data_IF_041645966666
#
_entry.id   IF_041645966666
#
_cell.length_a   1.000
_cell.length_b   1.000
_cell.length_c   1.000
_cell.angle_alpha   90.00
_cell.angle_beta   90.00
_cell.angle_gamma   90.00
#
_symmetry.space_group_name_H-M   'P 1'
#
loop_
_entity.id
_entity.type
_entity.pdbx_description
1 polymer ?
#
# COMPACT_ATOMS: atom_id res chain seq x y z
N UNK A 1 11.45 9.23 29.78
CA UNK A 1 9.88 9.23 29.15
C UNK A 1 9.93 8.58 28.70
N UNK A 2 9.12 7.16 28.64
CA UNK A 2 8.41 6.66 27.69
C UNK A 2 7.99 7.48 26.37
N UNK A 3 8.51 7.12 25.44
CA UNK A 3 7.92 7.58 24.19
C UNK A 3 6.50 7.09 24.03
N UNK A 4 5.07 7.38 24.18
CA UNK A 4 4.29 6.85 23.71
C UNK A 4 4.35 6.90 21.87
N UNK A 5 4.43 5.63 21.70
CA UNK A 5 3.92 5.24 20.41
C UNK A 5 2.97 5.71 19.81
N UNK A 6 2.66 6.02 18.76
CA UNK A 6 1.41 6.45 17.76
C UNK A 6 1.87 4.48 16.77
N UNK A 7 1.35 3.88 17.37
CA UNK A 7 0.95 2.71 16.68
C UNK A 7 0.05 3.02 15.25
N UNK A 8 -0.59 3.96 14.81
CA UNK A 8 -1.29 3.99 13.86
C UNK A 8 -0.64 5.06 12.85
N UNK A 9 1.03 5.73 13.09
CA UNK A 9 2.05 5.94 12.55
C UNK A 9 2.99 5.22 12.41
N UNK A 10 3.36 4.09 13.20
CA UNK A 10 4.71 3.55 13.12
C UNK A 10 4.20 1.81 12.68
N UNK A 11 4.88 1.45 11.48
CA UNK A 11 4.47 0.36 10.36
C UNK A 11 6.08 -0.05 10.90
N UNK A 12 5.29 -1.48 12.03
CA UNK A 12 6.74 -2.57 12.01
C UNK A 12 6.15 -4.12 11.18
N UNK A 13 6.12 -3.76 10.02
CA UNK A 13 6.51 -5.48 9.28
C UNK A 13 6.72 -6.41 9.64
N UNK A 14 6.47 -7.75 9.65
CA UNK A 14 6.70 -9.26 10.23
C UNK A 14 7.30 -9.65 8.85
N UNK A 15 7.14 -8.63 8.12
CA UNK A 15 7.53 -9.66 6.72
C UNK A 15 7.74 -8.34 5.82
N UNK A 16 8.58 -8.81 4.88
CA UNK A 16 9.27 -7.99 3.46
C UNK A 16 9.18 -8.88 2.45
N UNK A 17 8.59 -8.78 1.09
CA UNK A 17 8.91 -9.18 0.01
C UNK A 17 9.13 -8.34 -1.00
N UNK A 18 9.97 -9.02 -1.96
CA UNK A 18 10.03 -7.96 -3.63
C UNK A 18 9.92 -9.65 -4.28
N UNK A 19 9.06 -8.22 -5.38
CA UNK A 19 8.28 -8.54 -6.18
C UNK A 19 8.99 -7.80 -7.69
N UNK A 20 8.98 -8.64 -8.68
CA UNK A 20 9.98 -7.91 -10.25
C UNK A 20 9.06 -8.25 -10.97
N UNK A 21 9.08 -7.56 -12.07
CA UNK A 21 8.29 -7.61 -13.41
C UNK A 21 9.22 -7.19 -14.18
N UNK A 22 9.79 -7.52 -15.11
CA UNK A 22 10.97 -7.03 -16.72
C UNK A 22 10.56 -6.03 -17.04
N UNK A 23 10.53 -5.26 -17.05
CA UNK A 23 10.55 -3.44 -18.12
C UNK A 23 10.31 -4.03 -19.56
N UNK A 24 10.96 -5.49 -20.05
CA UNK A 24 10.37 -5.63 -21.28
C UNK A 24 8.79 -6.15 -21.43
N UNK A 25 8.33 -5.73 -22.56
CA UNK A 25 6.65 -5.89 -22.67
C UNK A 25 5.86 -5.24 -21.79
N UNK A 26 6.12 -4.23 -20.71
CA UNK A 26 4.96 -3.71 -19.98
C UNK A 26 4.74 -2.08 -20.80
N UNK A 27 4.14 -1.98 -21.36
CA UNK A 27 3.47 -1.10 -21.93
C UNK A 27 2.84 0.49 -21.15
N UNK A 28 2.34 -0.33 -20.19
CA UNK A 28 1.72 0.61 -18.98
C UNK A 28 1.10 -0.23 -17.61
N UNK A 29 1.67 0.28 -16.87
CA UNK A 29 2.51 -0.08 -15.52
C UNK A 29 0.99 -0.63 -14.53
N UNK A 30 0.15 0.69 -15.24
CA UNK A 30 -0.92 0.30 -14.51
C UNK A 30 -2.29 -0.96 -14.35
N UNK A 31 -1.55 -1.71 -15.45
CA UNK A 31 -2.41 -2.66 -15.47
C UNK A 31 -1.92 -4.33 -14.92
N UNK A 32 -0.89 -4.17 -14.04
CA UNK A 32 -0.32 -4.76 -13.23
C UNK A 32 -0.13 -4.41 -12.01
N UNK A 33 -0.96 -3.46 -11.60
CA UNK A 33 -1.20 -2.82 -9.83
C UNK A 33 -1.82 -3.61 -9.67
N UNK A 34 -1.93 -4.03 -8.39
CA UNK A 34 -3.12 -4.62 -7.46
C UNK A 34 -4.19 -3.94 -7.64
N UNK A 35 -5.21 -4.36 -6.87
CA UNK A 35 -6.47 -3.31 -6.27
C UNK A 35 -6.37 -3.60 -5.42
N UNK A 36 -5.61 -4.67 -4.18
CA UNK A 36 -6.19 -4.11 -2.85
C UNK A 36 -4.24 -5.30 -2.72
N UNK A 37 -3.98 -4.68 -1.33
CA UNK A 37 -2.20 -5.26 -0.63
C UNK A 37 -2.69 -7.16 -0.79
N UNK A 38 -3.60 -7.54 -0.70
CA UNK A 38 -3.58 -8.94 -0.50
C UNK A 38 -3.85 -9.71 -2.11
N UNK A 39 -4.11 -9.17 -3.25
CA UNK A 39 -4.09 -9.64 -4.81
C UNK A 39 -3.42 -10.42 -4.95
N UNK A 40 -3.24 -11.43 -5.87
CA UNK A 40 -2.72 -12.50 -6.20
C UNK A 40 -1.20 -11.70 -7.09
N UNK A 41 0.11 -11.71 -6.68
CA UNK A 41 1.06 -10.88 -7.18
C UNK A 41 1.14 -12.13 -8.66
N UNK A 42 1.07 -13.35 -8.82
CA UNK A 42 1.45 -13.98 -9.41
C UNK A 42 0.81 -13.84 -10.59
N UNK A 43 -0.29 -13.93 -10.23
CA UNK A 43 -1.74 -13.58 -11.18
C UNK A 43 -1.31 -12.87 -12.06
N UNK A 44 -1.14 -11.20 -11.20
CA UNK A 44 -0.76 -10.32 -12.28
C UNK A 44 0.64 -10.39 -12.96
N UNK A 45 1.32 -11.50 -13.28
CA UNK A 45 2.31 -11.21 -13.63
C UNK A 45 4.07 -11.37 -13.13
N UNK A 46 3.87 -10.79 -11.53
CA UNK A 46 4.91 -10.34 -10.83
C UNK A 46 5.90 -11.89 -10.63
N UNK A 47 7.13 -11.52 -10.34
CA UNK A 47 7.62 -12.64 -10.05
C UNK A 47 8.56 -12.08 -8.56
N UNK A 48 8.50 -13.33 -7.76
CA UNK A 48 8.58 -13.12 -6.74
C UNK A 48 10.67 -13.37 -6.40
N UNK A 49 10.93 -12.59 -6.05
CA UNK A 49 12.63 -12.63 -5.79
C UNK A 49 13.21 -13.73 -4.95
N UNK A 50 12.11 -14.15 -4.22
CA UNK A 50 12.31 -15.21 -2.79
C UNK A 50 12.84 -14.64 -1.79
N UNK A 51 13.68 -15.04 -0.92
CA UNK A 51 13.94 -14.85 0.69
C UNK A 51 14.86 -13.52 0.38
N UNK A 52 14.63 -12.43 1.65
CA UNK A 52 15.34 -11.28 1.35
C UNK A 52 16.06 -11.39 3.02
N UNK A 53 17.16 -10.25 2.96
CA UNK A 53 17.81 -10.15 4.41
C UNK A 53 16.86 -9.14 5.37
N UNK A 54 15.97 -9.99 6.06
CA UNK A 54 15.41 -9.30 7.06
C UNK A 54 15.57 -8.43 7.83
N UNK A 55 17.19 -8.69 8.64
CA UNK A 55 18.06 -7.76 9.50
C UNK A 55 18.13 -6.24 8.61
N UNK A 56 18.33 -6.39 7.34
CA UNK A 56 18.83 -5.48 6.15
C UNK A 56 17.48 -4.54 5.70
N UNK A 57 16.23 -5.60 5.58
CA UNK A 57 15.32 -4.84 4.83
C UNK A 57 15.27 -4.49 4.18
N UNK A 58 14.49 -2.91 3.38
CA UNK A 58 14.17 -2.11 1.99
C UNK A 58 14.38 -0.91 2.78
N UNK A 59 15.55 -0.32 2.73
CA UNK A 59 16.04 0.63 2.94
C UNK A 59 15.69 1.74 2.10
N UNK A 60 15.19 3.13 2.15
CA UNK A 60 14.86 4.21 1.96
C UNK A 60 15.86 5.52 1.43
N UNK A 61 16.74 5.21 0.26
CA UNK A 61 17.51 6.42 0.38
C UNK A 61 17.30 7.74 -0.50
N UNK A 62 16.73 8.61 0.21
CA UNK A 62 16.07 9.99 -0.32
C UNK A 62 17.79 10.80 -0.30
N UNK A 63 18.24 10.66 -1.40
CA UNK A 63 19.07 11.83 -1.58
C UNK A 63 19.61 13.06 -2.67
N UNK A 64 20.08 14.45 -2.59
CA UNK A 64 19.78 15.45 -3.38
C UNK A 64 21.24 16.55 -3.18
N UNK A 65 21.17 17.50 -4.35
CA UNK A 65 21.89 18.59 -3.77
C UNK A 65 21.11 20.02 -2.93
N UNK A 66 22.42 20.33 -2.70
CA UNK A 66 20.85 21.65 -1.77
C UNK A 66 22.48 22.94 -2.03
N UNK A 67 21.98 23.58 -3.04
CA UNK A 67 22.45 24.63 -2.59
C UNK A 67 22.22 25.87 -1.88
N UNK A 68 23.07 26.36 -1.16
CA UNK A 68 22.82 27.67 -0.34
C UNK A 68 23.36 29.06 -1.46
N UNK A 69 22.58 29.79 -0.93
CA UNK A 69 23.19 31.39 -1.89
C UNK A 69 22.60 32.77 -0.68
N UNK A 70 24.49 32.53 -0.45
CA UNK A 70 24.66 33.82 0.47
C UNK A 70 25.24 35.24 -0.09
N UNK A 71 25.61 36.32 0.44
CA UNK A 71 25.83 37.49 0.04
C UNK A 71 27.44 37.92 0.13
N UNK A 72 28.32 37.03 0.07
CA UNK A 72 29.80 36.75 0.23
C UNK A 72 29.72 36.94 1.87
N UNK A 73 30.02 36.47 2.16
CA UNK A 73 30.18 35.70 4.31
C UNK A 73 29.11 35.67 4.67
N UNK A 74 27.94 36.58 4.47
CA UNK A 74 26.45 37.29 4.94
C UNK A 74 25.62 35.36 5.08
N UNK A 75 24.92 35.37 6.25
CA UNK A 75 24.06 33.86 6.12
C UNK A 75 23.40 33.92 5.21
N UNK A 76 22.83 32.61 4.90
CA UNK A 76 22.82 32.51 3.38
C UNK A 76 20.88 33.40 3.95
N UNK A 77 20.60 34.03 2.98
CA UNK A 77 19.53 34.02 2.22
C UNK A 77 18.28 33.48 1.84
N UNK A 78 18.94 32.17 0.76
CA UNK A 78 18.10 31.05 0.81
C UNK A 78 18.69 29.69 0.02
N UNK A 79 18.08 28.96 0.40
CA UNK A 79 18.34 27.71 0.44
C UNK A 79 17.90 27.15 -0.33
N UNK A 80 18.11 26.16 -1.41
CA UNK A 80 17.73 25.83 -2.72
C UNK A 80 17.93 23.75 -2.78
N UNK A 81 17.05 23.03 -2.41
CA UNK A 81 17.23 21.73 -2.63
C UNK A 81 16.56 21.32 -4.59
N UNK A 82 17.70 20.36 -4.73
CA UNK A 82 17.73 20.29 -6.44
C UNK A 82 17.88 18.80 -6.64
N UNK A 83 17.55 18.29 -7.60
CA UNK A 83 18.00 16.96 -8.06
C UNK A 83 17.60 15.59 -6.87
N UNK A 84 16.68 15.88 -6.58
CA UNK A 84 16.13 14.94 -5.67
C UNK A 84 16.00 13.34 -6.07
N UNK A 85 17.04 11.97 -5.29
CA UNK A 85 16.68 11.24 -5.67
C UNK A 85 16.30 10.24 -4.72
N UNK A 86 15.52 9.06 -5.19
CA UNK A 86 15.07 8.17 -4.41
C UNK A 86 15.85 6.83 -4.20
N UNK A 87 16.68 6.01 -3.76
CA UNK A 87 17.42 5.14 -4.30
C UNK A 87 16.64 4.15 -3.02
N UNK A 88 16.03 2.77 -3.77
CA UNK A 88 15.81 1.38 -2.54
C UNK A 88 16.98 0.90 -2.26
N UNK A 89 17.28 -0.45 -1.47
CA UNK A 89 17.92 -1.72 -1.93
C UNK A 89 17.17 -3.01 -1.44
N UNK A 90 17.88 -3.98 -1.36
CA UNK A 90 17.28 -5.13 -1.44
C UNK A 90 18.54 -6.31 -1.48
N UNK A 91 18.63 -7.64 -0.31
CA UNK A 91 19.77 -8.17 -0.57
C UNK A 91 18.95 -9.56 -0.72
N UNK A 92 19.07 -9.91 -2.13
CA UNK A 92 18.18 -11.65 -2.36
C UNK A 92 19.56 -12.60 -1.41
N UNK A 93 18.70 -13.41 -0.89
CA UNK A 93 19.53 -14.76 -0.37
C UNK A 93 19.31 -15.63 -0.86
N UNK A 94 18.90 -15.90 -2.71
CA UNK A 94 18.65 -16.94 -3.10
C UNK A 94 19.18 -16.85 -4.16
N UNK A 95 19.58 -17.94 -5.39
CA UNK A 95 19.83 -17.99 -6.61
C UNK A 95 18.78 -18.77 -7.36
N UNK A 96 17.85 -18.19 -7.34
CA UNK A 96 16.48 -18.80 -8.18
C UNK A 96 16.84 -18.01 -10.17
N UNK A 97 15.76 -18.84 -10.58
CA UNK A 97 15.74 -18.33 -11.51
C UNK A 97 15.06 -16.82 -12.27
N UNK A 98 14.65 -15.73 -10.69
CA UNK A 98 14.44 -14.26 -10.90
C UNK A 98 15.54 -13.66 -10.74
N UNK A 99 15.97 -13.71 -9.66
CA UNK A 99 17.32 -13.49 -9.20
C UNK A 99 18.53 -13.76 -10.23
N UNK A 100 18.64 -14.44 -11.08
CA UNK A 100 19.66 -14.70 -12.29
C UNK A 100 19.00 -13.37 -13.61
N UNK A 101 18.19 -13.33 -13.43
CA UNK A 101 17.98 -12.18 -14.33
C UNK A 101 18.58 -10.76 -14.01
N UNK A 102 18.74 -10.57 -13.22
CA UNK A 102 19.31 -8.80 -12.81
C UNK A 102 20.75 -9.22 -12.19
N UNK A 103 20.94 -10.14 -11.16
CA UNK A 103 22.38 -10.06 -10.58
C UNK A 103 23.65 -10.22 -11.60
N UNK A 104 23.18 -10.89 -12.63
CA UNK A 104 24.34 -11.46 -13.62
C UNK A 104 23.58 -11.76 -14.92
N UNK A 105 23.43 -11.01 -15.65
CA UNK A 105 22.19 -11.06 -16.69
C UNK A 105 22.85 -11.79 -17.85
N UNK A 106 22.28 -13.45 -18.48
CA UNK A 106 22.86 -13.62 -19.44
C UNK A 106 23.56 -14.62 -18.84
N UNK A 107 23.54 -15.39 -17.49
CA UNK A 107 24.05 -16.68 -16.56
C UNK A 107 22.93 -17.70 -17.15
N UNK A 108 23.78 -18.46 -17.45
CA UNK A 108 23.21 -19.95 -17.58
C UNK A 108 22.73 -20.97 -16.75
N UNK A 109 23.10 -22.00 -16.85
CA UNK A 109 23.39 -23.28 -16.20
C UNK A 109 24.60 -23.83 -16.28
N UNK A 110 25.44 -23.29 -17.30
CA UNK A 110 26.81 -23.64 -17.35
C UNK A 110 27.61 -22.37 -17.54
N UNK A 111 27.26 -21.25 -17.55
CA UNK A 111 27.62 -19.68 -18.00
C UNK A 111 27.70 -18.71 -16.55
N UNK A 112 28.71 -18.18 -16.00
CA UNK A 112 28.41 -16.46 -15.87
C UNK A 112 28.40 -15.25 -16.30
N UNK A 113 27.30 -14.43 -16.38
CA UNK A 113 27.20 -13.57 -17.04
C UNK A 113 27.87 -12.40 -16.77
N UNK A 114 27.89 -11.22 -17.36
CA UNK A 114 28.78 -9.77 -16.87
C UNK A 114 27.59 -9.02 -16.46
N UNK A 115 28.13 -8.34 -15.73
CA UNK A 115 26.84 -7.24 -15.24
C UNK A 115 25.91 -6.06 -16.55
N UNK A 116 24.82 -6.36 -16.65
CA UNK A 116 24.46 -5.86 -17.73
C UNK A 116 23.27 -4.47 -17.25
N UNK A 117 22.77 -3.35 -17.90
CA UNK A 117 22.05 -2.34 -17.58
C UNK A 117 20.32 -2.92 -17.59
N UNK A 118 20.24 -3.62 -16.35
CA UNK A 118 18.93 -4.16 -16.38
C UNK A 118 17.65 -3.41 -15.94
N UNK A 119 16.40 -3.18 -16.68
CA UNK A 119 15.36 -1.83 -16.02
C UNK A 119 14.60 -3.27 -15.49
N UNK A 120 13.74 -3.04 -14.76
CA UNK A 120 12.70 -3.50 -14.14
C UNK A 120 11.53 -3.03 -13.44
N UNK A 121 10.54 -3.00 -12.93
CA UNK A 121 9.73 -2.78 -11.74
C UNK A 121 9.79 -3.45 -11.28
N UNK A 122 9.43 -2.79 -9.67
CA UNK A 122 9.84 -3.49 -8.47
C UNK A 122 8.85 -3.26 -7.58
N UNK A 123 7.79 -4.62 -7.09
CA UNK A 123 6.60 -4.30 -5.87
C UNK A 123 7.11 -4.63 -4.46
N UNK A 124 7.39 -3.82 -3.41
CA UNK A 124 8.08 -4.09 -2.34
C UNK A 124 5.76 -4.38 -1.51
N UNK A 125 6.21 -5.44 -0.83
CA UNK A 125 5.07 -6.15 -0.16
C UNK A 125 5.63 -6.12 1.50
N UNK A 126 4.79 -5.43 2.33
CA UNK A 126 4.91 -5.04 3.44
C UNK A 126 3.71 -6.06 4.72
N UNK A 127 3.93 -6.91 5.51
CA UNK A 127 2.98 -8.13 6.17
C UNK A 127 3.19 -7.76 7.50
N UNK A 128 1.96 -7.18 7.78
CA UNK A 128 2.27 -7.20 9.51
C UNK A 128 0.59 -8.13 9.97
N UNK A 129 0.57 -8.36 11.61
CA UNK A 129 -0.47 -9.34 11.55
C UNK A 129 -1.48 -8.25 11.40
N UNK A 130 -2.14 -7.25 11.27
CA UNK A 130 -3.74 -6.67 10.85
C UNK A 130 -3.21 -6.00 10.29
N UNK A 131 -1.60 -5.41 8.90
CA UNK A 131 -2.00 -4.85 8.10
C UNK A 131 -0.86 -4.92 6.92
N UNK A 132 -1.30 -5.30 5.47
CA UNK A 132 -0.57 -5.70 4.48
C UNK A 132 -0.65 -4.33 3.68
N UNK A 133 0.53 -3.67 3.51
CA UNK A 133 0.88 -2.63 2.42
C UNK A 133 1.59 -2.43 1.30
N UNK A 134 1.35 -2.62 -0.11
CA UNK A 134 1.85 -2.16 -1.58
C UNK A 134 2.48 -1.60 -1.56
N UNK A 135 3.70 -0.83 -2.47
CA UNK A 135 4.23 0.13 -3.41
C UNK A 135 4.58 -0.59 -4.26
N UNK A 136 3.95 0.06 -5.08
CA UNK A 136 4.17 -0.45 -6.69
C UNK A 136 5.14 0.84 -7.28
N UNK A 137 6.45 0.40 -7.91
CA UNK A 137 7.17 1.65 -8.90
C UNK A 137 6.11 1.56 -9.89
N UNK A 138 6.19 3.18 -10.05
CA UNK A 138 5.67 3.50 -11.22
C UNK A 138 6.20 3.86 -12.63
N UNK A 139 7.50 4.04 -12.71
CA UNK A 139 8.36 3.37 -13.70
C UNK A 139 9.70 3.04 -13.42
N UNK A 140 10.06 2.15 -14.71
CA UNK A 140 11.19 0.83 -14.55
C UNK A 140 12.50 1.42 -13.52
N UNK A 141 13.01 1.20 -12.96
CA UNK A 141 14.55 1.40 -12.42
C UNK A 141 15.64 0.46 -13.05
N UNK A 142 16.71 0.70 -12.99
CA UNK A 142 17.86 0.50 -13.25
C UNK A 142 17.97 -0.78 -11.80
N UNK A 143 18.27 -1.96 -11.61
CA UNK A 143 19.08 -2.80 -10.55
C UNK A 143 20.42 -2.78 -11.06
N UNK A 144 20.74 -2.26 -10.07
CA UNK A 144 22.45 -2.26 -9.87
C UNK A 144 23.23 -3.30 -8.81
N UNK A 145 23.73 -4.12 -9.06
CA UNK A 145 24.02 -5.19 -8.46
C UNK A 145 25.49 -4.62 -7.41
N UNK A 146 25.61 -4.71 -6.31
CA UNK A 146 26.44 -3.32 -5.35
C UNK A 146 27.17 -4.38 -5.03
N UNK A 147 26.88 -5.85 -4.27
CA UNK A 147 27.58 -6.80 -4.16
C UNK A 147 27.21 -8.18 -4.04
N UNK A 148 27.97 -9.17 -3.90
CA UNK A 148 28.10 -10.24 -4.17
C UNK A 148 28.98 -11.32 -3.32
N UNK A 149 28.33 -11.84 -2.32
CA UNK A 149 28.74 -12.81 -1.41
C UNK A 149 29.57 -13.80 -1.63
N UNK A 150 30.04 -14.18 -2.76
CA UNK A 150 30.70 -15.41 -3.49
C UNK A 150 30.32 -16.29 -2.86
N UNK A 151 31.39 -17.39 -2.65
CA UNK A 151 31.11 -18.72 -2.49
C UNK A 151 31.96 -18.95 -1.29
N UNK A 152 31.77 -18.74 -0.22
CA UNK A 152 32.87 -19.00 1.13
C UNK A 152 32.14 -20.24 1.88
N UNK A 153 32.58 -21.07 2.86
CA UNK A 153 32.43 -22.06 3.01
C UNK A 153 31.37 -22.04 4.45
N UNK A 154 30.10 -22.04 4.40
CA UNK A 154 29.48 -21.89 5.62
C UNK A 154 28.96 -20.76 5.79
N UNK A 155 28.85 -19.69 4.45
CA UNK A 155 28.42 -18.96 4.56
C UNK A 155 27.23 -18.66 3.49
N UNK A 156 26.10 -18.37 3.59
CA UNK A 156 25.01 -17.62 2.82
C UNK A 156 25.09 -16.79 1.22
N UNK A 157 24.90 -17.30 0.21
CA UNK A 157 25.27 -16.32 -1.04
C UNK A 157 24.17 -15.86 -0.92
N UNK A 158 24.67 -14.09 -1.44
CA UNK A 158 23.80 -13.17 -1.14
C UNK A 158 23.98 -12.14 -2.74
N UNK A 159 23.14 -11.47 -3.05
CA UNK A 159 23.15 -10.55 -3.95
C UNK A 159 22.50 -9.04 -3.68
N UNK A 160 23.57 -8.28 -2.98
CA UNK A 160 22.94 -7.10 -2.46
C UNK A 160 22.62 -6.03 -3.81
N UNK A 161 21.21 -5.57 -3.62
CA UNK A 161 20.67 -4.82 -4.93
C UNK A 161 21.00 -3.21 -4.56
N UNK A 162 21.08 -2.57 -5.27
CA UNK A 162 20.52 -0.80 -5.24
C UNK A 162 19.69 -0.87 -6.66
N UNK A 163 18.67 -0.45 -6.28
CA UNK A 163 17.50 0.72 -6.79
C UNK A 163 17.39 1.83 -7.36
N UNK A 164 17.68 2.50 -8.42
CA UNK A 164 18.12 3.62 -9.21
C UNK A 164 16.58 4.13 -9.26
N UNK A 165 15.68 4.70 -8.37
CA UNK A 165 14.30 4.86 -9.02
C UNK A 165 13.51 6.35 -9.40
N UNK A 166 13.25 6.36 -10.82
CA UNK A 166 12.86 7.62 -11.13
C UNK A 166 11.46 7.56 -11.30
N UNK A 167 11.44 8.92 -10.95
CA UNK A 167 9.61 9.48 -10.86
C UNK A 167 9.27 9.84 -11.85
N UNK A 168 7.43 9.87 -11.59
CA UNK A 168 6.73 9.97 -12.49
C UNK A 168 6.48 11.47 -13.49
N UNK A 169 5.89 11.75 -13.88
CA UNK A 169 5.57 13.10 -14.37
C UNK A 169 4.69 13.74 -13.29
N UNK A 170 4.05 13.35 -12.41
CA UNK A 170 3.90 14.05 -10.84
C UNK A 170 5.20 14.59 -9.93
N UNK A 171 6.42 13.19 -9.99
CA UNK A 171 7.41 13.39 -9.09
C UNK A 171 6.73 12.11 -8.17
N UNK A 172 6.34 11.09 -8.13
CA UNK A 172 5.81 10.23 -7.42
C UNK A 172 6.76 8.83 -7.72
N UNK A 173 7.37 8.13 -7.05
CA UNK A 173 7.79 7.14 -7.31
C UNK A 173 7.40 6.12 -7.41
N UNK A 174 6.80 5.59 -6.38
CA UNK A 174 5.87 4.63 -5.53
C UNK A 174 4.18 4.86 -5.53
N UNK A 175 2.93 4.32 -6.19
CA UNK A 175 2.44 4.03 -5.75
C UNK A 175 1.56 3.15 -4.52
N UNK A 176 1.16 3.94 -3.34
CA UNK A 176 0.98 3.10 -2.37
C UNK A 176 -0.22 2.51 -2.04
N UNK A 177 -0.66 0.88 -2.22
CA UNK A 177 -1.81 0.68 -2.21
C UNK A 177 -1.83 0.34 -0.49
N UNK A 178 -3.07 0.39 -0.17
CA UNK A 178 -2.98 -0.20 1.70
C UNK A 178 -4.83 -0.73 1.45
N UNK A 179 -5.42 -0.88 2.34
CA UNK A 179 -6.51 -1.34 2.42
C UNK A 179 -7.80 -0.15 2.98
N UNK A 180 -7.13 0.82 3.48
CA UNK A 180 -7.29 2.10 3.93
C UNK A 180 -7.84 2.99 2.80
N UNK A 181 -6.91 3.09 1.54
CA UNK A 181 -7.10 4.31 0.74
C UNK A 181 -8.69 4.37 -0.26
N UNK A 182 -9.10 3.45 0.03
CA UNK A 182 -10.62 3.22 -0.49
C UNK A 182 -11.97 3.31 0.18
N UNK A 183 -11.49 3.43 1.64
CA UNK A 183 -12.35 3.72 2.59
C UNK A 183 -13.56 4.56 2.25
N UNK A 184 -14.79 4.22 2.26
CA UNK A 184 -15.77 5.41 1.70
C UNK A 184 -16.80 5.68 3.15
N UNK A 185 -16.68 6.97 3.99
CA UNK A 185 -17.22 7.30 4.83
C UNK A 185 -18.49 7.93 4.36
N UNK A 186 -19.99 7.43 5.31
CA UNK A 186 -20.77 7.98 4.61
C UNK A 186 -21.78 8.62 6.06
N UNK A 187 -22.11 9.48 5.97
CA UNK A 187 -23.28 9.90 7.54
C UNK A 187 -24.10 9.82 7.38
N UNK A 188 -24.96 8.74 8.08
CA UNK A 188 -26.19 8.78 8.39
C UNK A 188 -27.08 9.62 9.71
N UNK A 189 -27.57 11.01 8.84
CA UNK A 189 -28.35 11.84 9.89
C UNK A 189 -29.58 11.60 10.33
N UNK A 190 -29.90 11.43 11.40
CA UNK A 190 -31.16 10.65 11.97
C UNK A 190 -31.77 11.97 12.32
N UNK A 191 -33.34 12.24 11.83
CA UNK A 191 -33.86 13.43 12.12
C UNK A 191 -34.72 12.94 14.00
N UNK A 192 -35.77 14.20 14.18
CA UNK A 192 -36.25 14.28 14.78
C UNK A 192 -38.13 13.25 14.84
N UNK A 193 -38.12 12.44 15.27
CA UNK A 193 -39.78 11.75 15.57
C UNK A 193 -38.96 10.40 14.66
N UNK A 194 -38.32 10.06 14.28
CA UNK A 194 -37.84 8.55 13.44
C UNK A 194 -37.40 7.58 14.83
N UNK A 195 -38.49 6.49 14.76
CA UNK A 195 -38.50 5.49 15.68
C UNK A 195 -38.19 4.04 15.37
N UNK A 196 -37.83 4.53 13.88
CA UNK A 196 -36.88 3.05 13.26
C UNK A 196 -36.78 3.42 11.51
N UNK A 197 -35.43 2.87 11.32
CA UNK A 197 -35.21 2.89 9.89
C UNK A 197 -34.89 1.64 9.19
N UNK A 198 -34.54 1.53 8.01
CA UNK A 198 -33.78 0.77 7.36
C UNK A 198 -32.56 1.77 6.41
N UNK A 199 -31.19 0.67 6.39
CA UNK A 199 -30.46 1.42 5.57
C UNK A 199 -30.02 0.46 4.23
N UNK A 200 -30.08 1.03 3.07
CA UNK A 200 -29.85 0.00 1.80
C UNK A 200 -28.57 0.48 1.34
N UNK A 201 -27.50 -0.77 0.94
CA UNK A 201 -26.31 -0.70 0.18
C UNK A 201 -26.40 -1.49 -0.36
N UNK A 202 -26.11 -0.76 -1.58
CA UNK A 202 -26.15 -1.36 -3.58
C UNK A 202 -27.33 -1.99 -3.10
N UNK A 203 -27.71 -3.19 -3.76
CA UNK A 203 -29.12 -3.97 -3.68
C UNK A 203 -29.55 -4.40 -2.63
N UNK A 204 -28.87 -4.56 -1.45
CA UNK A 204 -29.19 -5.07 0.06
C UNK A 204 -29.53 -3.93 0.71
N UNK A 205 -31.08 -4.37 1.72
CA UNK A 205 -31.08 -3.64 2.67
C UNK A 205 -31.46 -3.90 3.82
N UNK A 206 -31.19 -3.52 4.76
CA UNK A 206 -31.25 -4.12 6.45
C UNK A 206 -32.65 -4.41 6.86
N UNK A 207 -32.88 -4.83 7.93
CA UNK A 207 -34.05 -5.13 8.54
C UNK A 207 -34.08 -4.15 9.25
N UNK A 208 -35.07 -3.54 9.61
CA UNK A 208 -36.03 -2.46 9.76
C UNK A 208 -35.22 -2.24 11.49
N UNK A 209 -34.54 -1.44 11.85
CA UNK A 209 -33.69 -0.52 13.07
C UNK A 209 -34.57 0.03 13.88
N UNK A 210 -34.98 -0.71 15.19
CA UNK A 210 -36.00 0.15 16.25
C UNK A 210 -34.90 0.82 17.13
N UNK A 211 -33.57 0.26 17.14
CA UNK A 211 -32.30 0.72 18.03
C UNK A 211 -31.82 1.34 17.47
N UNK A 212 -31.88 2.75 17.79
CA UNK A 212 -31.27 3.61 17.16
C UNK A 212 -29.82 4.32 17.17
N UNK A 213 -29.00 2.68 17.72
CA UNK A 213 -27.41 2.79 18.11
C UNK A 213 -26.23 2.61 16.64
N UNK A 214 -25.06 3.07 17.21
CA UNK A 214 -23.88 2.58 16.43
C UNK A 214 -23.89 1.25 15.87
N UNK A 215 -23.85 0.00 16.77
CA UNK A 215 -23.53 -1.13 17.13
C UNK A 215 -24.99 -1.82 16.35
N UNK A 216 -26.37 -1.39 16.59
CA UNK A 216 -27.33 -2.23 15.96
C UNK A 216 -27.01 -1.75 14.16
N UNK A 217 -27.06 -0.54 14.13
CA UNK A 217 -26.34 -0.43 12.46
C UNK A 217 -24.93 -0.85 11.78
N UNK A 218 -24.12 -1.21 12.73
CA UNK A 218 -22.59 -1.99 11.85
C UNK A 218 -23.34 -3.67 12.26
N UNK A 219 -23.99 -3.78 13.12
CA UNK A 219 -24.18 -5.40 12.93
C UNK A 219 -25.32 -5.59 11.45
N UNK A 220 -26.32 -4.81 11.37
CA UNK A 220 -26.70 -4.72 10.40
C UNK A 220 -26.31 -5.11 9.22
N UNK A 221 -25.68 -3.61 8.95
CA UNK A 221 -24.84 -3.51 7.88
C UNK A 221 -23.82 -4.78 7.34
N UNK A 222 -23.11 -5.16 8.16
CA UNK A 222 -21.75 -6.37 8.31
C UNK A 222 -22.98 -7.57 8.00
N UNK A 223 -24.35 -7.90 8.41
CA UNK A 223 -24.96 -8.71 7.95
C UNK A 223 -25.17 -8.82 6.07
N UNK A 224 -25.19 -7.48 5.33
CA UNK A 224 -25.64 -7.48 4.07
C UNK A 224 -24.74 -8.05 3.32
N UNK A 225 -25.17 -8.61 1.77
CA UNK A 225 -23.94 -9.54 0.88
C UNK A 225 -23.05 -8.31 0.25
N UNK A 226 -23.94 -7.69 0.23
CA UNK A 226 -22.85 -5.93 -0.48
C UNK A 226 -21.83 -5.57 0.82
N UNK A 227 -22.17 -6.21 1.99
CA UNK A 227 -20.89 -5.17 2.75
C UNK A 227 -20.07 -6.58 3.23
N UNK A 228 -20.53 -7.75 3.25
CA UNK A 228 -19.86 -8.99 3.48
C UNK A 228 -18.72 -8.87 1.94
N UNK A 229 -19.03 -8.59 0.36
CA UNK A 229 -18.51 -8.58 -0.04
C UNK A 229 -16.67 -7.46 -0.22
N UNK A 230 -17.52 -6.62 0.58
CA UNK A 230 -15.85 -5.71 1.04
C UNK A 230 -15.21 -6.30 2.13
N UNK A 231 -13.75 -5.78 2.13
CA UNK A 231 -12.62 -6.29 2.97
C UNK A 231 -13.34 -6.04 4.24
N UNK A 232 -12.49 -7.00 5.02
CA UNK A 232 -12.69 -7.51 6.34
C UNK A 232 -12.69 -5.34 7.19
N UNK A 233 -13.49 -5.12 7.85
CA UNK A 233 -14.77 -5.61 8.34
C UNK A 233 -15.34 -5.27 7.72
N UNK A 234 -15.89 -4.76 6.46
CA UNK A 234 -16.51 -4.59 5.39
C UNK A 234 -17.20 -3.02 5.84
N UNK A 235 -17.44 -2.70 7.18
CA UNK A 235 -18.53 -1.40 7.83
C UNK A 235 -17.89 -1.21 9.39
N UNK A 236 -17.42 -0.30 9.51
CA UNK A 236 -17.20 0.65 10.93
C UNK A 236 -18.17 1.53 10.93
N UNK A 237 -19.27 1.26 12.50
CA UNK A 237 -20.11 2.60 12.61
C UNK A 237 -19.90 3.00 14.09
N UNK A 238 -19.46 4.74 14.15
CA UNK A 238 -19.48 5.61 15.09
C UNK A 238 -20.49 6.63 15.30
N UNK A 239 -20.48 7.11 16.18
CA UNK A 239 -21.63 8.36 16.56
C UNK A 239 -22.61 8.41 17.96
N UNK A 240 -22.88 9.78 18.01
CA UNK A 240 -23.95 9.17 19.11
C UNK A 240 -25.42 9.31 18.42
N UNK A 241 -26.14 7.67 17.93
CA UNK A 241 -27.02 7.37 18.26
C UNK A 241 -28.36 8.15 18.69
N UNK A 242 -29.78 7.77 18.20
CA UNK A 242 -31.02 8.36 18.18
C UNK A 242 -31.32 9.28 17.68
N UNK A 243 -32.85 9.63 18.06
CA UNK A 243 -33.42 10.69 17.06
C UNK A 243 -34.26 11.89 18.02
N UNK A 244 -33.02 13.10 17.67
CA UNK A 244 -32.17 13.38 16.63
C UNK A 244 -30.62 12.66 17.01
N UNK A 245 -30.01 12.59 15.86
CA UNK A 245 -28.49 11.93 16.30
C UNK A 245 -27.90 11.13 13.96
N UNK A 246 -26.63 11.36 14.95
CA UNK A 246 -25.85 11.27 13.48
C UNK A 246 -25.03 10.18 13.74
N UNK A 247 -24.42 9.25 12.43
CA UNK A 247 -24.17 8.06 12.54
C UNK A 247 -23.01 7.83 11.95
N UNK A 248 -21.90 7.66 11.99
CA UNK A 248 -20.65 7.62 10.88
C UNK A 248 -19.87 6.51 10.58
N UNK A 249 -20.84 5.50 8.80
CA UNK A 249 -20.05 5.37 8.73
C UNK A 249 -18.78 4.84 7.46
N UNK A 250 -17.84 4.04 8.13
CA UNK A 250 -16.59 4.18 7.13
C UNK A 250 -16.89 2.49 6.71
N UNK A 251 -17.41 2.45 5.04
CA UNK A 251 -17.01 0.93 4.33
C UNK A 251 -15.54 0.81 4.19
N UNK A 252 -15.10 -0.22 4.60
CA UNK A 252 -13.70 -1.01 4.14
C UNK A 252 -13.52 -0.43 2.52
N UNK A 253 -14.16 -0.66 1.36
CA UNK A 253 -14.48 -0.11 0.12
C UNK A 253 -15.38 0.21 -0.55
N UNK A 254 -15.60 0.97 -1.57
CA UNK A 254 -16.73 1.62 -2.55
C UNK A 254 -17.81 0.34 -2.40
N UNK A 255 -18.87 1.12 -1.25
CA UNK A 255 -20.40 0.07 -1.11
C UNK A 255 -21.33 0.40 -2.06
N UNK A 256 -20.93 1.08 -3.41
CA UNK A 256 -22.00 1.21 -4.49
C UNK A 256 -22.80 2.24 -3.84
N UNK A 257 -24.13 2.61 -3.90
CA UNK A 257 -25.17 3.22 -3.73
C UNK A 257 -25.74 3.31 -2.29
N UNK A 258 -25.37 4.15 -1.26
CA UNK A 258 -25.80 4.27 0.12
C UNK A 258 -27.41 4.69 0.29
N UNK A 259 -28.16 4.88 0.98
CA UNK A 259 -29.68 5.08 1.04
C UNK A 259 -30.05 4.96 3.02
N UNK A 260 -31.22 5.85 3.16
CA UNK A 260 -31.86 5.42 4.26
C UNK A 260 -32.99 5.95 4.24
N UNK A 261 -34.31 4.94 4.95
CA UNK A 261 -35.54 5.71 4.85
C UNK A 261 -35.92 5.46 6.41
N UNK A 262 -36.66 6.08 7.37
CA UNK A 262 -37.07 6.42 7.87
C UNK A 262 -38.54 6.14 8.29
N UNK A 263 -39.02 5.56 9.50
CA UNK A 263 -40.24 5.30 10.27
C UNK A 263 -40.77 6.60 11.11
N UNK A 264 -41.71 7.57 10.77
CA UNK A 264 -41.88 8.40 11.93
C UNK A 264 -40.84 10.13 11.76
N UNK A 265 -40.22 9.89 10.64
CA UNK A 265 -39.27 10.75 10.27
C UNK A 265 -38.54 10.75 9.03
N UNK A 266 -37.33 11.31 8.98
CA UNK A 266 -36.15 11.04 7.70
C UNK A 266 -34.76 11.23 8.27
N UNK A 267 -34.65 10.15 7.70
CA UNK A 267 -33.02 9.42 7.70
C UNK A 267 -32.63 10.15 6.15
N UNK A 268 -31.67 11.10 6.31
CA UNK A 268 -30.81 11.11 5.33
C UNK A 268 -28.90 10.47 5.13
N UNK A 269 -28.61 10.48 3.92
CA UNK A 269 -26.79 9.53 4.50
C UNK A 269 -26.25 10.61 2.98
N UNK A 270 -25.54 11.34 3.95
CA UNK A 270 -24.32 12.11 2.35
C UNK A 270 -23.29 11.33 2.93
#
# INVERSE_FOLDING_TARGET
>A
MTQTINPELTTIPDEAEVWYLPAEGVDDISTYMPTNPDADLDELGWEEVGLIDDQKGIPLDPSGDVKEYDAFGHPAFRVKFFKGKLKSGFTALEWNSITRKFVLPGSSDNKIGKPQNVQGYLLYRFVDEDTTVVWVQLRPALLELKSHGGIIQGELSFAEMTVHHTADANGDVFQRIDASSDDVTKTFTIGTGVTAYTATVGANTTPSLSTLTAAALQTALRALASVQALPTPGATVTGSGGAPGSLSVVFTASPGSVSASGTGGTVSVA
#
